data_IF_376566608092
#
_entry.id   IF_376566608092
#
_cell.length_a   1.000
_cell.length_b   1.000
_cell.length_c   1.000
_cell.angle_alpha   90.00
_cell.angle_beta   90.00
_cell.angle_gamma   90.00
#
_symmetry.space_group_name_H-M   'P 1'
#
loop_
_entity.id
_entity.type
_entity.pdbx_description
1 polymer ?
#
# COMPACT_ATOMS: atom_id res chain seq x y z
N UNK A 1 -9.83 9.22 19.92
CA UNK A 1 -8.87 8.16 18.97
C UNK A 1 -8.89 8.70 17.62
N UNK A 2 -7.45 8.24 17.08
CA UNK A 2 -7.08 9.02 16.06
C UNK A 2 -7.92 8.90 15.25
N UNK A 3 -9.03 7.76 14.81
CA UNK A 3 -10.32 7.72 13.99
C UNK A 3 -11.12 8.55 13.98
N UNK A 4 -11.49 9.03 15.29
CA UNK A 4 -12.10 10.15 15.42
C UNK A 4 -12.10 11.79 14.65
N UNK A 5 -10.61 11.91 14.40
CA UNK A 5 -10.08 13.07 14.42
C UNK A 5 -10.12 13.79 12.63
N UNK A 6 -10.42 12.66 11.81
CA UNK A 6 -10.50 13.01 10.61
C UNK A 6 -11.70 12.67 10.35
N UNK A 7 -12.08 13.48 9.19
CA UNK A 7 -13.53 13.47 8.32
C UNK A 7 -13.70 12.73 7.05
N UNK A 8 -12.43 12.13 6.20
CA UNK A 8 -12.29 10.85 5.49
C UNK A 8 -10.96 10.68 5.58
N UNK A 9 -10.77 9.29 5.27
CA UNK A 9 -9.66 8.26 5.05
C UNK A 9 -8.82 7.87 3.77
N UNK A 10 -8.18 8.09 3.39
CA UNK A 10 -7.66 7.16 2.05
C UNK A 10 -6.36 6.25 2.18
N UNK A 11 -6.96 5.24 2.15
CA UNK A 11 -5.64 4.00 2.61
C UNK A 11 -4.96 3.11 1.15
N UNK A 12 -3.80 2.96 1.23
CA UNK A 12 -3.08 1.91 0.51
C UNK A 12 -3.63 0.49 0.90
N UNK A 13 -3.37 -0.39 -0.54
CA UNK A 13 -4.08 -1.62 -0.14
C UNK A 13 -2.79 -2.70 0.24
N UNK A 14 -0.90 -2.90 -0.37
CA UNK A 14 -0.33 -4.20 -0.39
C UNK A 14 0.67 -3.46 0.86
N UNK A 15 0.50 -4.36 1.91
CA UNK A 15 1.11 -4.15 3.29
C UNK A 15 0.38 -3.01 4.00
N UNK A 16 -0.65 -2.99 3.63
CA UNK A 16 -1.34 -2.01 4.61
C UNK A 16 -2.75 -2.62 5.26
N UNK A 17 -3.80 -2.83 4.11
CA UNK A 17 -5.18 -3.11 4.20
C UNK A 17 -4.91 -4.94 3.64
N UNK A 18 -3.83 -5.68 3.25
CA UNK A 18 -3.89 -6.88 2.65
C UNK A 18 -2.56 -7.06 2.68
N UNK A 19 -2.05 -8.55 3.11
CA UNK A 19 -1.00 -9.07 2.13
C UNK A 19 -1.19 -10.67 1.47
N UNK A 20 -0.18 -10.84 1.33
CA UNK A 20 0.21 -12.43 -0.02
C UNK A 20 0.75 -13.02 0.87
N UNK A 21 0.23 -14.26 0.61
CA UNK A 21 1.31 -15.70 1.18
C UNK A 21 2.78 -15.81 0.79
N UNK A 22 3.28 -15.68 1.50
CA UNK A 22 4.74 -15.53 1.22
C UNK A 22 5.07 -16.65 0.01
N UNK A 23 4.18 -17.90 -0.24
CA UNK A 23 4.76 -18.74 -1.70
C UNK A 23 4.43 -18.58 -2.40
N UNK A 24 3.19 -17.18 -3.01
CA UNK A 24 3.28 -16.36 -4.13
C UNK A 24 3.92 -15.26 -4.33
N UNK A 25 4.51 -14.61 -3.35
CA UNK A 25 5.41 -13.79 -3.49
C UNK A 25 6.67 -14.71 -4.16
N UNK A 26 7.26 -15.91 -3.47
CA UNK A 26 8.25 -16.65 -4.31
C UNK A 26 8.40 -16.88 -5.95
N UNK A 27 7.09 -17.91 -6.00
CA UNK A 27 6.88 -18.26 -7.40
C UNK A 27 6.85 -16.81 -8.00
N UNK A 28 6.23 -16.22 -7.88
CA UNK A 28 6.17 -15.16 -8.95
C UNK A 28 7.63 -14.36 -9.36
N UNK A 29 8.37 -13.99 -8.02
CA UNK A 29 9.19 -13.46 -8.03
C UNK A 29 10.74 -14.66 -9.02
N UNK A 30 10.40 -15.77 -8.52
CA UNK A 30 11.04 -17.00 -9.38
C UNK A 30 11.23 -16.93 -10.23
N UNK A 31 9.69 -16.96 -10.80
CA UNK A 31 9.66 -17.02 -12.58
C UNK A 31 9.48 -15.52 -13.37
N UNK A 32 10.17 -13.95 -12.71
CA UNK A 32 10.55 -13.06 -13.00
C UNK A 32 12.10 -13.11 -13.30
N UNK A 33 12.47 -13.64 -12.04
CA UNK A 33 14.28 -14.15 -12.25
C UNK A 33 14.40 -14.85 -13.42
N UNK A 34 13.86 -16.38 -13.53
CA UNK A 34 14.49 -17.17 -14.63
C UNK A 34 14.58 -16.19 -16.03
N UNK A 35 13.04 -15.94 -16.11
CA UNK A 35 12.98 -14.89 -17.69
C UNK A 35 14.25 -13.70 -17.93
N UNK A 36 14.44 -13.37 -16.47
CA UNK A 36 15.74 -12.27 -16.38
C UNK A 36 16.98 -12.74 -15.96
N UNK A 37 17.07 -14.06 -16.09
CA UNK A 37 18.06 -14.72 -15.47
C UNK A 37 19.10 -14.24 -14.73
N UNK A 38 18.32 -14.13 -13.28
CA UNK A 38 18.77 -13.95 -12.17
C UNK A 38 18.19 -15.14 -11.02
N UNK A 39 19.10 -15.44 -10.42
CA UNK A 39 18.04 -16.43 -9.25
C UNK A 39 17.73 -15.27 -8.08
N UNK A 40 16.64 -15.07 -8.15
CA UNK A 40 16.03 -14.47 -6.41
C UNK A 40 15.98 -15.33 -5.50
N UNK A 41 16.71 -14.88 -4.03
CA UNK A 41 16.35 -15.89 -3.14
C UNK A 41 14.98 -15.54 -2.60
N UNK A 42 14.58 -16.26 -1.28
CA UNK A 42 13.50 -15.53 -0.86
C UNK A 42 13.00 -14.47 -0.02
N UNK A 43 14.46 -13.93 0.54
CA UNK A 43 14.99 -12.98 1.18
C UNK A 43 14.70 -11.89 -0.02
N UNK A 44 15.45 -11.87 -0.95
CA UNK A 44 15.83 -10.89 -1.81
C UNK A 44 13.98 -10.83 -2.21
N UNK A 45 13.14 -11.84 -2.74
CA UNK A 45 11.65 -11.76 -2.91
C UNK A 45 11.11 -10.95 -2.22
N UNK A 46 11.24 -11.27 -0.82
CA UNK A 46 10.45 -10.51 -0.06
C UNK A 46 10.99 -8.80 0.39
N UNK A 47 12.22 -8.58 -0.14
CA UNK A 47 12.85 -7.01 0.08
C UNK A 47 12.37 -6.29 -0.97
N UNK A 48 11.37 -6.90 -2.16
CA UNK A 48 11.44 -6.00 -3.67
C UNK A 48 10.10 -6.25 -3.14
N UNK A 49 9.17 -7.35 -2.59
CA UNK A 49 7.56 -7.07 -3.22
C UNK A 49 7.37 -5.90 -1.53
N UNK A 50 7.82 -6.16 -0.32
CA UNK A 50 7.64 -4.91 0.55
C UNK A 50 8.47 -3.87 0.56
N UNK A 51 9.05 -3.46 -0.74
CA UNK A 51 10.26 -2.63 0.10
C UNK A 51 11.20 -2.56 1.22
N UNK A 52 11.60 -3.70 1.23
CA UNK A 52 11.99 -3.95 2.75
C UNK A 52 13.76 -3.24 2.52
N UNK A 53 14.13 -2.68 3.29
CA UNK A 53 15.24 -2.17 2.97
C UNK A 53 15.69 -0.85 2.12
N UNK A 54 14.82 -0.01 1.52
CA UNK A 54 14.71 1.13 0.87
C UNK A 54 14.11 0.70 -0.40
N UNK A 55 14.80 1.17 -1.50
CA UNK A 55 14.03 1.37 -2.75
C UNK A 55 14.37 0.04 -3.74
N UNK A 56 13.27 -0.56 -4.23
CA UNK A 56 13.25 -1.43 -4.49
C UNK A 56 13.99 -1.95 -5.69
N UNK A 57 14.29 -0.79 -6.49
CA UNK A 57 14.88 -0.38 -7.78
C UNK A 57 16.40 -0.29 -7.66
N UNK A 58 16.22 0.13 -6.34
CA UNK A 58 18.21 -0.22 -6.05
C UNK A 58 18.57 -1.45 -5.68
N UNK A 59 17.85 -2.70 -5.32
CA UNK A 59 17.96 -3.89 -5.20
C UNK A 59 17.94 -4.47 -6.87
N UNK A 60 17.24 -4.21 -6.99
CA UNK A 60 16.62 -4.56 -8.65
C UNK A 60 18.73 -4.34 -9.70
N UNK A 61 18.84 -2.94 -9.47
CA UNK A 61 20.10 -2.85 -9.80
C UNK A 61 20.94 -3.59 -9.46
N UNK A 62 20.97 -3.76 -8.12
CA UNK A 62 22.21 -4.33 -7.63
C UNK A 62 22.33 -5.52 -8.43
N UNK A 63 21.24 -6.38 -8.96
CA UNK A 63 21.04 -7.75 -9.64
C UNK A 63 21.78 -6.93 -11.43
N UNK A 64 22.17 -5.80 -11.36
CA UNK A 64 22.28 -5.87 -13.04
C UNK A 64 21.47 -5.97 -13.90
N UNK A 65 19.55 -5.74 -13.59
CA UNK A 65 18.79 -5.37 -14.37
C UNK A 65 18.46 -3.91 -14.21
N UNK A 66 18.02 -4.01 -15.80
CA UNK A 66 17.29 -2.27 -15.51
C UNK A 66 15.60 -2.31 -15.26
N UNK A 67 15.77 -1.72 -13.74
CA UNK A 67 14.20 -1.79 -13.55
C UNK A 67 13.03 -1.61 -14.25
N UNK A 68 12.49 -0.78 -15.34
CA UNK A 68 11.71 -0.83 -15.98
C UNK A 68 11.35 -2.14 -17.00
N UNK A 69 12.14 -2.63 -17.61
CA UNK A 69 12.34 -4.06 -17.72
C UNK A 69 12.18 -5.10 -16.29
N UNK A 70 12.42 -4.77 -15.21
CA UNK A 70 12.26 -5.80 -14.40
C UNK A 70 10.11 -5.53 -13.98
N UNK A 71 9.81 -4.33 -13.99
CA UNK A 71 8.73 -3.91 -13.73
C UNK A 71 7.74 -4.71 -14.71
N UNK A 72 8.18 -4.18 -15.97
CA UNK A 72 7.52 -5.40 -17.64
C UNK A 72 7.42 -6.37 -17.17
N UNK A 73 8.36 -7.39 -17.20
CA UNK A 73 8.21 -8.55 -16.63
C UNK A 73 6.99 -9.20 -15.82
N UNK A 74 7.75 -8.83 -14.38
CA UNK A 74 7.03 -8.68 -13.48
C UNK A 74 5.62 -8.44 -13.58
N UNK A 75 4.86 -7.49 -14.06
CA UNK A 75 3.43 -7.02 -14.41
C UNK A 75 3.16 -8.74 -15.36
N UNK A 76 3.50 -9.03 -16.31
CA UNK A 76 3.89 -10.00 -17.33
C UNK A 76 3.36 -11.44 -17.16
N UNK A 77 3.99 -11.66 -15.42
CA UNK A 77 3.93 -12.52 -14.30
C UNK A 77 2.82 -13.09 -13.22
N UNK A 78 2.81 -11.68 -13.26
CA UNK A 78 0.91 -11.75 -12.25
C UNK A 78 -0.28 -12.23 -13.04
N UNK A 79 -0.57 -13.29 -12.36
CA UNK A 79 -2.05 -14.27 -12.47
C UNK A 79 -3.27 -13.15 -11.48
N UNK A 80 -4.37 -12.25 -12.48
CA UNK A 80 -4.71 -11.76 -11.28
C UNK A 80 -5.99 -12.87 -10.39
N UNK A 81 -6.16 -14.13 -11.16
CA UNK A 81 -7.03 -15.29 -10.32
C UNK A 81 -5.63 -15.47 -9.17
N UNK A 82 -4.40 -16.15 -9.30
CA UNK A 82 -3.52 -16.42 -8.28
C UNK A 82 -3.44 -15.31 -7.38
N UNK A 83 -3.11 -14.49 -7.76
CA UNK A 83 -2.96 -12.96 -6.52
C UNK A 83 -4.09 -12.74 -6.10
N UNK A 84 -5.28 -12.86 -5.83
CA UNK A 84 -6.56 -12.35 -5.84
C UNK A 84 -6.60 -14.25 -4.51
N UNK A 85 -6.90 -15.11 -4.69
CA UNK A 85 -6.84 -16.12 -4.34
C UNK A 85 -5.50 -16.58 -3.24
N UNK A 86 -4.43 -15.79 -3.51
CA UNK A 86 -3.50 -15.55 -2.61
C UNK A 86 -3.01 -14.59 -1.63
N UNK A 87 -4.42 -13.71 -1.33
CA UNK A 87 -4.20 -12.46 -1.05
C UNK A 87 -5.04 -12.68 0.82
N UNK A 88 -4.69 -11.74 1.52
CA UNK A 88 -5.45 -11.98 2.99
C UNK A 88 -5.72 -10.86 3.29
N UNK A 89 -6.96 -10.25 3.93
CA UNK A 89 -6.77 -9.06 4.58
C UNK A 89 -6.50 -9.22 5.95
N UNK A 90 -6.06 -8.18 6.70
CA UNK A 90 -5.56 -8.06 7.46
C UNK A 90 -6.32 -7.88 8.82
N UNK A 91 -6.58 -8.80 10.31
CA UNK A 91 -7.96 -8.86 10.91
C UNK A 91 -7.92 -7.75 11.45
N UNK A 92 -7.12 -6.63 11.71
CA UNK A 92 -7.44 -5.56 12.31
C UNK A 92 -7.57 -4.18 11.21
N UNK A 93 -7.62 -4.66 10.28
CA UNK A 93 -8.65 -3.62 9.63
C UNK A 93 -10.40 -3.74 9.12
N UNK A 94 -10.68 -4.70 10.00
CA UNK A 94 -12.28 -5.52 9.55
C UNK A 94 -13.06 -4.13 9.95
N UNK A 95 -12.67 -3.67 10.96
CA UNK A 95 -13.44 -2.24 11.73
C UNK A 95 -14.08 -0.89 10.53
N UNK A 96 -12.98 -1.07 9.58
CA UNK A 96 -13.12 -0.15 8.52
C UNK A 96 -14.77 0.02 8.05
N UNK A 97 -14.97 -1.33 7.64
CA UNK A 97 -16.71 -1.66 7.37
C UNK A 97 -17.89 -1.04 7.70
N UNK A 98 -17.11 -0.59 9.20
CA UNK A 98 -18.29 0.34 10.36
C UNK A 98 -18.09 1.40 9.97
N UNK A 99 -17.37 2.28 9.45
CA UNK A 99 -16.59 3.72 9.50
C UNK A 99 -18.30 4.42 8.99
N UNK A 100 -18.52 5.21 9.30
CA UNK A 100 -19.78 6.06 8.35
C UNK A 100 -18.74 7.38 7.45
N UNK A 101 -17.53 7.27 7.93
CA UNK A 101 -16.57 8.61 7.25
C UNK A 101 -16.40 8.04 5.71
N UNK A 102 -16.07 8.59 4.74
CA UNK A 102 -16.20 8.18 3.25
C UNK A 102 -14.18 7.60 3.54
N UNK A 103 -14.20 6.17 2.33
CA UNK A 103 -13.18 5.76 2.39
C UNK A 103 -12.79 6.08 0.74
N UNK A 104 -11.46 6.70 0.60
CA UNK A 104 -10.77 6.06 -1.02
C UNK A 104 -9.52 5.14 -1.30
N UNK A 105 -9.17 4.37 -1.38
CA UNK A 105 -8.43 3.62 -1.95
C UNK A 105 -7.03 4.25 -2.98
N UNK A 106 -6.02 4.24 -2.45
CA UNK A 106 -4.67 4.70 -3.34
C UNK A 106 -3.80 3.49 -3.27
N UNK A 107 -3.86 2.82 -4.71
CA UNK A 107 -2.92 2.23 -4.36
C UNK A 107 -1.52 1.98 -5.89
N UNK A 108 -0.29 1.29 -5.28
CA UNK A 108 0.53 1.31 -6.68
C UNK A 108 -0.26 -0.09 -7.59
N UNK A 109 -1.27 -0.92 -6.72
CA UNK A 109 -1.29 -1.90 -7.66
C UNK A 109 -1.89 -2.06 -8.93
N UNK A 110 -1.84 -2.76 -9.97
CA UNK A 110 -2.71 -2.50 -11.18
C UNK A 110 -3.86 -2.63 -11.18
N UNK A 111 -4.21 -1.59 -11.65
CA UNK A 111 -6.21 -1.91 -11.60
C UNK A 111 -6.42 -3.21 -12.15
N UNK A 112 -6.20 -4.31 -12.60
CA UNK A 112 -6.64 -5.65 -13.15
C UNK A 112 -5.96 -6.76 -11.93
N UNK A 113 -5.42 -6.33 -11.28
CA UNK A 113 -5.29 -6.84 -10.01
C UNK A 113 -5.85 -6.63 -9.06
N UNK A 114 -6.38 -5.30 -8.57
CA UNK A 114 -6.83 -4.53 -7.45
C UNK A 114 -8.25 -5.24 -7.32
N UNK A 115 -9.04 -5.04 -8.55
CA UNK A 115 -10.58 -5.72 -8.71
C UNK A 115 -10.87 -6.83 -8.41
N UNK A 116 -9.87 -7.76 -8.87
CA UNK A 116 -10.28 -9.20 -8.53
C UNK A 116 -9.86 -9.13 -7.20
N UNK A 117 -8.64 -8.85 -6.30
CA UNK A 117 -8.12 -8.64 -4.61
C UNK A 117 -9.43 -8.55 -4.06
N UNK A 118 -10.04 -7.01 -4.44
CA UNK A 118 -10.92 -6.41 -3.54
C UNK A 118 -11.91 -7.22 -3.34
N UNK A 119 -12.69 -7.64 -4.32
CA UNK A 119 -13.55 -8.15 -4.68
C UNK A 119 -13.51 -9.67 -3.81
N UNK A 120 -12.38 -10.86 -4.34
CA UNK A 120 -11.69 -11.72 -2.95
C UNK A 120 -12.00 -11.82 -1.97
N UNK A 121 -11.59 -10.32 -1.18
CA UNK A 121 -11.28 -10.17 0.33
C UNK A 121 -12.42 -9.82 0.90
N UNK A 122 -13.75 -9.25 -0.05
CA UNK A 122 -15.14 -8.54 0.18
C UNK A 122 -14.82 -7.66 0.76
N UNK A 123 -13.41 -6.88 0.42
CA UNK A 123 -14.10 -5.23 0.72
C UNK A 123 -14.17 -3.86 -0.14
N UNK A 124 -14.64 -4.43 -1.71
CA UNK A 124 -14.66 -3.31 -2.58
C UNK A 124 -15.76 -2.73 -2.64
N UNK A 125 -16.74 -2.79 -1.35
CA UNK A 125 -18.03 -1.90 -1.45
C UNK A 125 -17.42 -0.82 -0.17
N UNK A 126 -16.07 -0.85 0.15
CA UNK A 126 -15.97 -0.06 1.56
C UNK A 126 -15.28 1.09 0.74
N UNK A 127 -15.08 1.31 -0.11
CA UNK A 127 -14.54 2.38 -0.64
C UNK A 127 -15.46 3.14 -1.75
N UNK A 128 -15.89 4.39 -1.66
CA UNK A 128 -16.40 5.44 -2.13
C UNK A 128 -15.47 5.58 -3.39
N UNK A 129 -14.14 5.40 -3.52
CA UNK A 129 -13.10 5.58 -4.64
C UNK A 129 -12.16 4.83 -4.32
N UNK A 130 -11.85 3.99 -5.92
CA UNK A 130 -10.34 3.20 -6.19
C UNK A 130 -9.56 4.10 -7.01
N UNK A 131 -8.52 4.29 -6.67
CA UNK A 131 -7.24 4.53 -7.83
C UNK A 131 -5.96 3.72 -7.57
N UNK A 132 -6.19 3.51 -9.00
CA UNK A 132 -4.40 2.86 -9.24
C UNK A 132 -3.67 3.89 -10.01
N UNK A 133 -2.45 3.87 -9.57
CA UNK A 133 -1.52 4.72 -9.68
C UNK A 133 -1.38 3.95 -11.28
N UNK A 134 -1.25 5.63 -11.76
CA UNK A 134 -0.60 4.98 -13.79
C UNK A 134 0.34 6.52 -14.14
N UNK A 135 0.85 6.07 -15.05
CA UNK A 135 1.76 7.07 -15.75
C UNK A 135 0.59 8.43 -15.81
N UNK A 136 -0.18 8.33 -16.28
CA UNK A 136 -1.37 9.49 -16.20
C UNK A 136 -1.42 10.31 -15.08
N UNK A 137 -1.90 9.54 -13.78
CA UNK A 137 -2.18 10.08 -12.83
C UNK A 137 -1.02 10.10 -12.00
N UNK A 138 0.11 9.87 -11.72
CA UNK A 138 1.27 9.75 -11.09
C UNK A 138 1.89 8.57 -10.41
N UNK A 139 2.43 8.51 -9.90
CA UNK A 139 2.78 6.94 -9.03
C UNK A 139 3.39 7.86 -7.30
N UNK A 140 3.23 7.59 -6.46
CA UNK A 140 3.19 8.29 -4.86
C UNK A 140 4.86 8.12 -4.57
N UNK A 141 5.72 9.12 -4.36
CA UNK A 141 4.80 10.05 -3.27
C UNK A 141 4.23 11.17 -4.13
N UNK A 142 4.25 10.95 -5.73
CA UNK A 142 3.27 12.19 -6.45
C UNK A 142 1.93 12.42 -5.74
N UNK A 143 1.49 13.86 -5.38
CA UNK A 143 0.09 13.88 -5.24
C UNK A 143 -1.12 13.60 -5.75
N UNK A 144 -0.80 13.53 -7.32
CA UNK A 144 -1.90 13.27 -8.09
C UNK A 144 -2.89 11.85 -8.19
N UNK A 145 -2.16 10.89 -8.17
CA UNK A 145 -3.27 9.93 -7.29
C UNK A 145 -4.44 10.43 -6.39
N UNK A 146 -3.89 10.78 -5.25
CA UNK A 146 -4.04 11.06 -4.08
C UNK A 146 -5.20 12.43 -4.43
N UNK A 147 -4.82 13.35 -5.35
CA UNK A 147 -5.90 14.11 -5.72
C UNK A 147 -6.88 13.95 -6.22
N UNK A 148 -6.36 12.78 -7.16
CA UNK A 148 -7.67 12.25 -8.28
C UNK A 148 -8.48 11.63 -6.73
N UNK A 149 -8.46 10.63 -5.99
CA UNK A 149 -9.13 10.33 -5.40
C UNK A 149 -9.83 11.14 -4.83
N UNK A 150 -9.14 12.46 -3.88
CA UNK A 150 -10.31 13.59 -3.46
C UNK A 150 -11.21 14.36 -4.58
N UNK A 151 -10.34 13.93 -5.55
CA UNK A 151 -11.50 15.06 -6.66
C UNK A 151 -12.92 13.96 -6.89
N UNK A 152 -12.47 12.49 -7.07
CA UNK A 152 -13.91 11.83 -7.31
C UNK A 152 -14.65 11.96 -6.26
N UNK A 153 -14.38 12.00 -4.39
CA UNK A 153 -14.83 11.71 -3.93
C UNK A 153 -15.65 13.27 -3.36
N UNK A 154 -15.08 14.27 -4.18
CA UNK A 154 -15.39 15.88 -3.91
C UNK A 154 -14.87 16.67 -2.56
N UNK A 155 -14.10 16.64 -2.61
CA UNK A 155 -13.13 16.37 -1.37
C UNK A 155 -11.83 17.24 -1.54
N UNK A 156 -11.54 17.95 -2.92
CA UNK A 156 -10.32 18.60 -2.81
C UNK A 156 -10.25 20.19 -2.22
N UNK A 157 -11.35 20.23 -1.68
CA UNK A 157 -11.36 21.79 -0.87
C UNK A 157 -10.98 21.48 0.45
N UNK A 158 -11.19 20.37 0.98
CA UNK A 158 -11.37 19.71 2.36
C UNK A 158 -10.25 18.54 3.04
N UNK A 159 -8.98 18.88 2.32
CA UNK A 159 -7.85 18.37 2.70
C UNK A 159 -7.70 18.33 4.21
N UNK A 160 -7.52 19.19 4.38
CA UNK A 160 -7.23 19.37 6.13
C UNK A 160 -8.20 18.98 7.02
N UNK A 161 -8.82 18.20 6.84
CA UNK A 161 -9.33 16.81 7.47
C UNK A 161 -9.76 16.05 7.03
N UNK A 162 -8.29 15.42 6.09
CA UNK A 162 -8.40 14.12 5.95
C UNK A 162 -6.86 13.46 6.05
N UNK A 163 -6.64 11.59 6.04
CA UNK A 163 -5.82 11.55 6.07
C UNK A 163 -5.59 10.16 5.32
N UNK A 164 -3.78 9.87 4.73
CA UNK A 164 -3.46 8.44 3.99
C UNK A 164 -2.96 8.05 4.57
N UNK A 165 -3.22 6.63 4.82
CA UNK A 165 -2.80 5.22 6.26
C UNK A 165 -2.14 4.55 4.81
N UNK A 166 -0.67 4.41 4.72
CA UNK A 166 -0.08 3.64 4.40
C UNK A 166 1.27 2.67 5.02
N UNK A 167 1.86 1.64 4.35
CA UNK A 167 3.49 1.28 5.28
C UNK A 167 4.21 1.27 4.44
N UNK A 168 4.68 2.43 3.68
CA UNK A 168 5.53 2.82 3.11
C UNK A 168 6.03 4.55 2.90
N UNK A 169 6.99 5.03 2.95
CA UNK A 169 7.74 6.34 3.06
C UNK A 169 6.91 6.64 1.57
N UNK A 170 6.45 6.52 0.40
CA UNK A 170 5.89 6.66 -0.68
C UNK A 170 4.60 7.73 -0.25
N UNK A 171 3.52 6.69 0.76
CA UNK A 171 2.59 6.52 1.03
C UNK A 171 2.54 8.06 1.54
N UNK A 172 3.63 8.10 2.71
CA UNK A 172 3.59 9.10 3.90
C UNK A 172 3.67 10.42 2.74
N UNK A 173 5.00 10.86 1.93
CA UNK A 173 5.08 11.48 1.03
C UNK A 173 4.07 12.11 0.18
N UNK A 174 3.15 11.26 -0.51
CA UNK A 174 2.00 11.43 -0.86
C UNK A 174 0.97 12.21 0.15
N UNK A 175 0.89 11.73 0.40
CA UNK A 175 -0.06 12.58 2.22
C UNK A 175 0.45 13.93 2.26
N UNK A 176 1.58 13.93 2.64
CA UNK A 176 1.91 15.26 2.78
C UNK A 176 1.97 16.23 1.74
N UNK A 177 2.63 15.52 0.57
CA UNK A 177 2.34 16.12 -0.73
C UNK A 177 1.12 17.28 -1.35
N UNK A 178 -0.05 16.11 -1.00
CA UNK A 178 -1.39 16.48 -1.39
C UNK A 178 -1.80 17.67 -0.20
N UNK A 179 -1.57 18.03 1.27
CA UNK A 179 -1.76 18.20 2.02
C UNK A 179 -2.41 17.25 3.46
N UNK A 180 -2.39 16.28 3.21
CA UNK A 180 -3.24 15.12 4.50
C UNK A 180 -2.18 15.21 5.62
N UNK A 181 -2.94 14.68 6.16
CA UNK A 181 -2.08 14.53 7.45
C UNK A 181 -1.39 12.33 7.17
N UNK A 182 -0.69 11.65 7.75
CA UNK A 182 -0.20 10.37 6.96
C UNK A 182 -0.18 9.39 8.61
N UNK A 183 -0.60 8.54 8.41
CA UNK A 183 -0.33 7.19 9.35
C UNK A 183 0.94 6.39 8.20
N UNK A 184 2.18 5.90 8.66
CA UNK A 184 2.35 4.80 8.66
C UNK A 184 2.11 3.81 9.76
N UNK A 185 1.55 2.72 8.59
CA UNK A 185 1.51 1.18 9.93
C UNK A 185 2.60 0.51 8.93
N UNK A 186 3.49 0.03 9.98
CA UNK A 186 4.77 -1.18 10.31
C UNK A 186 4.26 -1.95 10.46
N UNK A 187 4.18 -2.70 9.59
CA UNK A 187 3.33 -4.44 9.26
C UNK A 187 4.66 -5.14 9.11
N UNK A 188 5.88 -5.12 8.50
CA UNK A 188 7.02 -5.87 8.65
C UNK A 188 7.88 -5.69 9.85
N UNK A 189 7.66 -5.04 11.20
CA UNK A 189 8.85 -4.65 11.85
C UNK A 189 10.17 -3.66 11.26
N UNK A 190 10.28 -2.86 12.28
CA UNK A 190 11.63 -1.80 12.12
C UNK A 190 12.53 -2.21 11.74
N UNK A 191 12.86 -3.34 12.16
CA UNK A 191 14.22 -4.20 11.91
C UNK A 191 14.71 -5.04 10.25
N UNK A 192 13.36 -4.93 9.93
CA UNK A 192 13.30 -5.63 8.45
C UNK A 192 13.45 -4.58 7.21
N UNK A 193 12.38 -3.73 7.89
CA UNK A 193 12.01 -2.31 6.69
C UNK A 193 13.58 -1.62 6.57
N UNK A 194 14.08 -1.94 7.85
CA UNK A 194 15.91 -1.18 7.71
C UNK A 194 15.94 0.29 7.62
N UNK A 195 14.52 0.98 7.75
CA UNK A 195 14.78 2.88 7.44
C UNK A 195 13.61 3.11 8.31
N UNK A 196 13.54 3.94 8.40
CA UNK A 196 12.76 4.71 9.85
C UNK A 196 11.52 5.86 9.24
N UNK A 197 10.68 5.66 8.64
CA UNK A 197 9.55 6.20 8.24
C UNK A 197 8.55 6.92 9.01
N UNK A 198 8.94 7.84 8.67
CA UNK A 198 8.03 9.05 9.59
C UNK A 198 6.73 9.80 9.07
N UNK A 199 5.63 9.57 9.85
CA UNK A 199 4.58 10.16 9.71
C UNK A 199 3.71 10.94 11.11
N UNK A 200 2.56 11.83 10.46
CA UNK A 200 1.64 12.46 11.86
C UNK A 200 1.85 11.16 12.73
N UNK A 201 0.88 10.23 12.78
CA UNK A 201 1.09 8.66 13.24
C UNK A 201 2.00 7.90 12.68
N UNK A 202 2.00 6.99 14.01
CA UNK A 202 2.79 5.37 13.51
C UNK A 202 2.23 4.29 14.27
N UNK A 203 1.98 3.54 13.58
CA UNK A 203 1.26 2.12 14.53
C UNK A 203 1.69 1.27 13.97
N UNK A 204 1.75 -0.11 14.54
CA UNK A 204 2.17 -1.11 14.37
C UNK A 204 0.88 -2.12 13.45
N UNK A 205 -0.25 -1.54 13.65
CA UNK A 205 -1.49 -2.30 13.28
C UNK A 205 -2.43 -1.29 13.30
N UNK A 206 -3.54 -1.29 12.86
CA UNK A 206 -5.07 -0.41 13.03
C UNK A 206 -5.96 -0.24 14.01
N UNK A 207 -5.98 -1.60 14.77
CA UNK A 207 -6.16 -1.26 16.44
C UNK A 207 -5.77 -0.16 17.24
N UNK A 208 -4.65 0.10 16.77
CA UNK A 208 -3.62 1.33 17.62
C UNK A 208 -4.31 2.93 17.57
N UNK A 209 -5.26 2.69 16.12
CA UNK A 209 -6.29 3.88 15.11
C UNK A 209 -7.57 3.89 16.27
N UNK A 210 -7.69 3.31 16.76
CA UNK A 210 -9.26 3.18 17.83
C UNK A 210 -8.87 2.84 19.37
N UNK A 211 -7.74 2.65 19.33
CA UNK A 211 -7.63 2.30 21.00
C UNK A 211 -8.12 3.59 21.36
N UNK A 212 -8.40 4.49 22.97
CA UNK A 212 -8.11 5.34 23.46
C UNK A 212 -6.10 5.49 24.07
N UNK A 213 -6.01 6.68 23.80
CA UNK A 213 -4.66 6.47 24.83
C UNK A 213 -4.71 6.28 26.07
N UNK A 214 -4.15 5.71 26.77
CA UNK A 214 -4.24 5.51 28.34
C UNK A 214 -3.99 6.76 29.08
N UNK A 215 -5.11 7.25 29.49
CA UNK A 215 -5.26 8.14 30.65
C UNK A 215 -4.04 8.85 30.93
N UNK A 216 -2.93 9.96 30.58
CA UNK A 216 -1.44 9.99 31.38
C UNK A 216 -2.01 10.26 32.89
N UNK A 217 -1.88 9.35 33.39
CA UNK A 217 -1.54 9.90 35.59
C UNK A 217 -0.92 11.06 35.72
#
# INVERSE_FOLDING_TARGET
MVADAYDFWLLDLDGTLVDVEPGYVHDVMGRVGDRLGHEVSEEEAEAVWHSLGGDPNAVVRSWGIDPDRFWDVFHEEEDPIARAESTFLYDDAEWLAEMDAPLGLVTHCQSYLTEPVLDHVGIRDWFDTVVCCTDETGWKPDPGPVERALANMGLLDAREGGILVGDGPHDVGAAWNAGLDAVHVERHGHDRRGLCVLGDHRVSGFDELVERAPAAD
#
